data_IF_917530401719
#
_entry.id   IF_917530401719
#
_cell.length_a   1.000
_cell.length_b   1.000
_cell.length_c   1.000
_cell.angle_alpha   90.00
_cell.angle_beta   90.00
_cell.angle_gamma   90.00
#
_symmetry.space_group_name_H-M   'P 1'
#
loop_
_entity.id
_entity.type
_entity.pdbx_description
1 polymer ?
#
# COMPACT_ATOMS: atom_id res chain seq x y z
N UNK A 1 -5.80 -15.84 -13.87
CA UNK A 1 -6.66 -16.04 -12.55
C UNK A 1 -8.02 -16.32 -13.15
N UNK A 2 -8.36 -17.53 -12.77
CA UNK A 2 -10.32 -17.60 -12.90
C UNK A 2 -11.11 -17.38 -11.84
N UNK A 3 -12.43 -17.38 -12.34
CA UNK A 3 -13.55 -16.66 -11.54
C UNK A 3 -13.24 -15.14 -11.39
N UNK A 4 -12.54 -14.53 -11.89
CA UNK A 4 -12.76 -12.97 -12.44
C UNK A 4 -14.42 -12.47 -11.95
N UNK A 5 -14.44 -11.37 -10.93
CA UNK A 5 -15.65 -11.01 -11.03
C UNK A 5 -15.92 -9.39 -10.80
N UNK A 6 -14.60 -8.50 -10.98
CA UNK A 6 -14.41 -7.54 -11.38
C UNK A 6 -13.06 -7.18 -12.11
N UNK A 7 -13.23 -5.92 -12.55
CA UNK A 7 -12.13 -5.19 -13.19
C UNK A 7 -12.33 -3.81 -13.47
N UNK A 8 -11.02 -3.47 -12.78
CA UNK A 8 -10.94 -1.60 -13.54
C UNK A 8 -9.23 -1.53 -13.90
N UNK A 9 -9.51 -0.43 -14.64
CA UNK A 9 -8.07 -0.12 -15.40
C UNK A 9 -7.94 1.59 -15.75
N UNK A 10 -6.47 1.35 -15.94
CA UNK A 10 -5.92 3.19 -16.14
C UNK A 10 -5.32 3.15 -16.70
N UNK A 11 -5.61 4.11 -18.01
CA UNK A 11 -4.82 4.34 -19.49
C UNK A 11 -3.91 5.43 -18.67
N UNK A 12 -3.43 6.30 -17.94
CA UNK A 12 -2.96 7.30 -17.73
C UNK A 12 -1.51 6.19 -17.03
N UNK A 13 -1.99 5.40 -16.05
CA UNK A 13 -0.77 4.46 -15.44
C UNK A 13 -0.65 3.32 -16.13
N UNK A 14 -1.05 2.94 -17.29
CA UNK A 14 -1.05 1.55 -18.03
C UNK A 14 -0.70 0.35 -17.24
N UNK A 15 -2.16 0.44 -16.50
CA UNK A 15 -2.41 -0.52 -14.89
C UNK A 15 -3.76 -1.16 -15.27
N UNK A 16 -4.05 -2.36 -15.07
CA UNK A 16 -5.23 -3.16 -14.94
C UNK A 16 -5.45 -3.71 -14.28
N UNK A 17 -6.53 -3.56 -13.04
CA UNK A 17 -6.87 -4.50 -11.81
C UNK A 17 -7.69 -5.63 -11.88
N UNK A 18 -7.47 -6.69 -11.81
CA UNK A 18 -8.58 -8.16 -11.48
C UNK A 18 -8.67 -8.57 -9.94
N UNK A 19 -9.77 -8.65 -9.64
CA UNK A 19 -10.10 -8.74 -8.63
C UNK A 19 -10.82 -10.64 -9.18
N UNK A 20 -10.70 -11.46 -8.02
CA UNK A 20 -10.79 -13.21 -8.50
C UNK A 20 -11.62 -13.55 -6.99
N UNK A 21 -12.68 -13.84 -7.07
CA UNK A 21 -13.40 -15.06 -5.99
C UNK A 21 -12.23 -16.16 -5.22
N UNK A 22 -11.53 -16.82 -5.81
CA UNK A 22 -10.63 -17.73 -5.55
C UNK A 22 -9.68 -17.31 -4.65
N UNK A 23 -9.44 -16.09 -4.64
CA UNK A 23 -8.24 -15.50 -4.30
C UNK A 23 -8.83 -13.79 -3.47
N UNK A 24 -9.50 -14.27 -2.26
CA UNK A 24 -10.56 -12.93 -2.46
C UNK A 24 -9.76 -11.94 -1.17
N UNK A 25 -8.28 -11.58 -1.21
CA UNK A 25 -7.62 -11.02 -0.60
C UNK A 25 -6.31 -10.56 -1.33
N UNK A 26 -6.40 -10.71 -2.60
CA UNK A 26 -5.46 -10.32 -3.54
C UNK A 26 -6.10 -9.49 -5.52
N UNK A 27 -5.10 -8.68 -5.44
CA UNK A 27 -5.47 -8.14 -6.76
C UNK A 27 -4.32 -8.74 -7.80
N UNK A 28 -4.96 -9.03 -8.98
CA UNK A 28 -4.23 -9.44 -10.26
C UNK A 28 -3.75 -8.02 -10.84
N UNK A 29 -2.92 -7.74 -11.59
CA UNK A 29 -2.53 -6.49 -11.47
C UNK A 29 -1.44 -7.06 -12.97
N UNK A 30 -1.82 -6.38 -13.84
CA UNK A 30 -1.22 -6.28 -14.79
C UNK A 30 -0.90 -4.73 -15.61
N UNK A 31 0.55 -4.70 -15.97
CA UNK A 31 1.16 -3.38 -16.16
C UNK A 31 1.33 -3.99 -17.86
N UNK A 32 1.16 -2.56 -18.76
CA UNK A 32 1.54 -2.85 -19.49
C UNK A 32 2.18 -1.35 -20.37
N UNK A 33 2.84 -1.54 -21.12
CA UNK A 33 3.51 -0.42 -21.78
C UNK A 33 3.78 -0.17 -22.96
N UNK A 34 3.20 0.56 -24.35
CA UNK A 34 3.81 0.76 -25.63
C UNK A 34 4.15 2.08 -26.33
N UNK A 35 5.44 1.41 -26.87
CA UNK A 35 5.92 2.36 -27.78
C UNK A 35 5.12 2.68 -29.41
N UNK A 36 5.38 3.44 -30.26
CA UNK A 36 4.75 4.04 -31.36
C UNK A 36 3.66 3.02 -31.79
N UNK A 37 4.24 1.73 -32.14
CA UNK A 37 4.04 0.62 -33.16
C UNK A 37 4.42 -0.75 -32.62
N UNK A 38 4.64 -1.18 -31.56
CA UNK A 38 4.88 -2.40 -30.24
C UNK A 38 4.51 -2.07 -29.35
N UNK A 39 3.74 -3.62 -28.59
CA UNK A 39 4.43 -3.61 -27.19
C UNK A 39 5.53 -3.67 -26.52
N UNK A 40 6.23 -2.92 -26.02
CA UNK A 40 7.59 -2.81 -25.33
C UNK A 40 7.70 -3.72 -24.06
N UNK A 41 6.49 -3.65 -23.25
CA UNK A 41 6.48 -4.01 -21.95
C UNK A 41 5.31 -4.37 -21.86
N UNK A 42 5.06 -5.88 -20.99
CA UNK A 42 3.86 -6.38 -20.75
C UNK A 42 4.11 -7.22 -18.99
N UNK A 43 3.79 -7.29 -18.01
CA UNK A 43 4.17 -7.90 -17.16
C UNK A 43 2.53 -7.85 -15.84
N UNK A 44 2.83 -9.15 -15.15
CA UNK A 44 1.86 -9.79 -14.23
C UNK A 44 2.05 -9.87 -12.91
N UNK A 45 1.51 -9.13 -11.88
CA UNK A 45 1.72 -9.24 -10.47
C UNK A 45 0.69 -9.29 -9.98
N UNK A 46 1.00 -9.39 -8.69
CA UNK A 46 -0.23 -9.83 -7.57
C UNK A 46 -0.08 -9.45 -6.39
N UNK A 47 -0.93 -8.11 -5.82
CA UNK A 47 -0.62 -7.42 -4.40
C UNK A 47 -1.59 -8.58 -3.31
N UNK A 48 -1.34 -8.68 -2.51
CA UNK A 48 -1.93 -9.16 -1.61
C UNK A 48 -2.23 -8.47 -0.49
N UNK A 49 -3.46 -7.84 -0.25
CA UNK A 49 -3.90 -7.65 0.74
C UNK A 49 -3.85 -8.06 2.86
N UNK A 50 -2.93 -8.04 3.17
CA UNK A 50 -2.46 -8.67 4.38
C UNK A 50 -3.65 -8.19 5.27
N UNK A 51 -4.43 -9.34 6.15
CA UNK A 51 -5.24 -9.21 7.56
C UNK A 51 -6.79 -8.97 7.00
N UNK A 52 -6.68 -8.50 5.58
CA UNK A 52 -7.90 -8.41 5.20
C UNK A 52 -8.91 -9.84 5.03
N UNK A 53 -10.40 -9.80 5.02
CA UNK A 53 -11.08 -10.78 4.89
C UNK A 53 -11.09 -11.31 3.50
N UNK A 54 -11.42 -9.75 2.61
CA UNK A 54 -12.19 -9.98 1.16
C UNK A 54 -11.77 -8.48 0.66
N UNK A 55 -11.54 -8.09 -0.48
CA UNK A 55 -11.51 -7.14 -1.03
C UNK A 55 -13.10 -7.24 -2.33
N UNK A 56 -13.72 -6.17 -1.84
CA UNK A 56 -15.11 -6.35 -1.98
C UNK A 56 -15.60 -5.70 -3.37
N UNK A 57 -14.34 -4.49 -3.99
CA UNK A 57 -14.53 -3.75 -4.95
C UNK A 57 -13.50 -3.11 -5.15
N UNK A 58 -13.01 -2.95 -6.53
CA UNK A 58 -11.55 -2.29 -7.21
C UNK A 58 -12.32 -1.14 -7.89
N UNK A 59 -11.89 -0.06 -8.19
CA UNK A 59 -11.80 1.35 -9.02
C UNK A 59 -11.05 1.85 -9.43
N UNK A 60 -10.97 2.67 -10.67
CA UNK A 60 -9.75 3.69 -10.65
C UNK A 60 -10.70 5.26 -10.48
N UNK A 61 -10.42 6.09 -10.04
CA UNK A 61 -10.80 7.55 -9.95
C UNK A 61 -9.11 8.35 -9.98
N UNK A 62 -8.75 9.23 -11.46
CA UNK A 62 -7.68 9.05 -11.74
C UNK A 62 -6.26 8.44 -11.74
N UNK A 63 -5.53 8.83 -10.65
CA UNK A 63 -4.46 7.90 -10.21
C UNK A 63 -4.24 7.08 -9.13
N UNK A 64 -5.89 7.01 -8.50
CA UNK A 64 -5.84 6.35 -6.96
C UNK A 64 -6.66 5.37 -7.25
N UNK A 65 -6.17 4.19 -7.21
CA UNK A 65 -6.97 3.20 -7.09
C UNK A 65 -7.50 2.98 -5.47
N UNK A 66 -9.43 2.88 -5.66
CA UNK A 66 -10.18 2.77 -4.53
C UNK A 66 -10.04 1.27 -4.45
N UNK A 67 -10.35 1.09 -2.78
CA UNK A 67 -10.65 -0.25 -2.38
C UNK A 67 -11.83 -0.42 -1.24
N UNK A 68 -12.46 -0.86 -1.58
CA UNK A 68 -13.67 -1.45 -0.65
C UNK A 68 -13.22 -3.16 -0.22
N UNK A 69 -12.53 -3.00 1.29
CA UNK A 69 -12.19 -3.86 1.74
C UNK A 69 -12.59 -4.27 3.19
N UNK A 70 -13.46 -5.67 3.09
CA UNK A 70 -13.86 -5.91 4.40
C UNK A 70 -12.39 -7.00 5.39
N UNK A 71 -12.09 -6.15 6.32
CA UNK A 71 -11.53 -6.42 7.62
C UNK A 71 -12.68 -6.89 8.85
N UNK A 72 -11.85 -7.94 9.91
CA UNK A 72 -12.54 -8.19 10.82
C UNK A 72 -13.39 -7.23 12.32
N UNK A 73 -12.42 -5.88 11.81
CA UNK A 73 -13.21 -4.64 12.61
C UNK A 73 -14.53 -4.12 11.58
N UNK A 74 -14.69 -3.97 10.49
CA UNK A 74 -15.58 -3.62 9.43
C UNK A 74 -14.88 -3.25 7.78
N UNK A 75 -16.20 -2.82 7.08
CA UNK A 75 -15.45 -2.19 5.87
C UNK A 75 -15.11 -1.02 5.55
N UNK A 76 -13.82 -1.00 5.14
CA UNK A 76 -13.08 0.46 5.04
C UNK A 76 -13.14 0.95 3.05
N UNK A 77 -13.34 1.79 2.74
CA UNK A 77 -12.47 2.38 1.76
C UNK A 77 -11.02 3.10 2.06
N UNK A 78 -10.07 1.84 1.28
CA UNK A 78 -9.03 2.65 1.11
C UNK A 78 -8.39 3.06 0.05
N UNK A 79 -7.51 3.85 -0.34
CA UNK A 79 -6.72 4.32 -1.82
C UNK A 79 -5.38 3.94 -1.59
N UNK A 80 -4.79 3.50 -3.10
CA UNK A 80 -3.69 3.53 -3.56
C UNK A 80 -2.94 4.40 -4.74
N UNK A 81 -1.89 4.97 -4.06
CA UNK A 81 -1.74 5.75 -5.31
C UNK A 81 -1.04 5.11 -6.18
N UNK A 82 -1.48 4.75 -7.69
CA UNK A 82 -0.74 4.42 -8.57
C UNK A 82 0.22 5.61 -9.72
N UNK A 83 0.31 6.42 -9.15
CA UNK A 83 1.42 7.39 -10.19
C UNK A 83 2.87 6.74 -9.38
N UNK A 84 4.06 7.12 -10.76
CA UNK A 84 5.28 6.35 -10.71
C UNK A 84 6.34 7.21 -9.47
N UNK A 85 5.98 8.26 -9.05
CA UNK A 85 6.22 9.26 -8.13
C UNK A 85 5.71 9.14 -7.26
N UNK A 86 5.88 8.46 -5.92
CA UNK A 86 4.72 8.75 -4.82
C UNK A 86 5.91 9.01 -3.78
N UNK A 87 5.79 10.44 -3.68
CA UNK A 87 5.87 11.51 -2.56
C UNK A 87 5.24 11.76 -2.02
N UNK A 88 4.71 11.72 -0.49
CA UNK A 88 3.70 12.03 0.38
C UNK A 88 3.90 13.50 0.29
N UNK A 89 3.23 14.18 0.01
CA UNK A 89 2.24 15.54 0.53
C UNK A 89 3.54 16.04 1.27
N UNK A 90 4.32 17.07 0.84
CA UNK A 90 4.87 18.05 2.23
C UNK A 90 6.38 17.10 2.50
N UNK A 91 6.80 15.43 2.19
CA UNK A 91 7.88 14.89 2.86
C UNK A 91 9.11 15.21 1.71
N UNK A 92 10.10 15.40 1.93
CA UNK A 92 11.55 14.89 1.30
C UNK A 92 11.85 12.94 1.34
N UNK A 93 10.84 12.73 1.91
CA UNK A 93 11.15 10.76 2.12
C UNK A 93 10.30 9.89 2.09
N UNK A 94 9.94 8.18 1.59
CA UNK A 94 9.23 7.77 1.14
C UNK A 94 8.71 6.84 2.38
N UNK A 95 7.55 6.90 2.85
CA UNK A 95 7.06 6.01 4.05
C UNK A 95 6.29 4.85 2.82
N UNK A 96 6.63 3.99 3.15
CA UNK A 96 6.28 2.45 2.36
C UNK A 96 5.25 1.83 3.83
N UNK A 97 4.06 2.09 4.10
CA UNK A 97 3.17 0.92 5.08
C UNK A 97 2.00 0.76 4.26
N UNK A 98 1.38 0.22 4.88
CA UNK A 98 -0.21 -0.69 4.42
C UNK A 98 -0.77 0.70 5.04
N UNK A 99 -1.99 0.06 5.17
CA UNK A 99 -3.18 1.59 5.89
C UNK A 99 -2.59 2.62 6.25
N UNK A 100 -2.22 3.55 5.37
CA UNK A 100 -1.40 4.53 6.04
C UNK A 100 -1.85 5.76 6.60
N UNK A 101 -1.83 6.01 7.61
CA UNK A 101 -2.33 7.78 7.83
C UNK A 101 -1.27 8.46 8.78
N UNK A 102 -1.68 9.87 8.20
CA UNK A 102 -1.24 10.82 9.28
C UNK A 102 -2.01 11.26 10.16
N UNK A 103 -1.45 11.17 11.47
CA UNK A 103 -2.52 11.58 12.33
C UNK A 103 -1.41 12.44 13.00
N UNK A 104 -2.94 13.61 13.61
CA UNK A 104 -2.53 14.85 14.67
C UNK A 104 -2.37 14.30 16.06
N UNK A 105 -1.87 14.53 16.97
CA UNK A 105 -1.67 13.95 18.47
C UNK A 105 -2.04 15.33 19.46
N UNK A 106 -2.26 14.88 20.69
CA UNK A 106 -2.34 15.97 21.61
C UNK A 106 -1.26 15.43 22.66
N UNK A 107 -0.68 16.53 22.76
CA UNK A 107 0.47 16.66 23.70
C UNK A 107 0.39 17.45 24.68
N UNK A 108 0.29 16.64 26.04
CA UNK A 108 0.10 16.96 27.41
C UNK A 108 1.68 17.32 28.10
N UNK A 109 2.20 18.74 28.68
CA UNK A 109 3.08 18.99 29.15
C UNK A 109 3.56 18.32 30.00
N UNK A 110 2.44 18.14 31.25
CA UNK A 110 2.90 17.32 32.54
C UNK A 110 3.25 16.13 32.88
N UNK A 111 3.48 15.07 31.21
CA UNK A 111 3.68 13.91 31.17
C UNK A 111 4.62 13.64 30.18
N UNK A 112 4.75 15.18 29.57
CA UNK A 112 5.53 15.19 28.18
C UNK A 112 5.70 13.81 27.32
N UNK A 113 3.57 13.33 26.85
CA UNK A 113 3.20 12.23 26.38
C UNK A 113 2.67 13.34 24.96
N UNK A 114 2.90 12.56 24.18
CA UNK A 114 1.64 13.02 22.92
C UNK A 114 0.87 11.45 22.96
N UNK A 115 -0.28 11.50 22.70
CA UNK A 115 -1.80 10.62 22.32
C UNK A 115 -2.09 10.92 21.15
N UNK A 116 -2.71 9.93 20.60
CA UNK A 116 -2.88 9.43 19.21
C UNK A 116 -4.20 8.50 19.48
N UNK A 117 -5.45 8.39 18.94
CA UNK A 117 -6.30 7.45 18.39
C UNK A 117 -5.98 6.73 16.85
N UNK A 118 -5.91 5.68 17.03
CA UNK A 118 -6.29 5.26 15.70
C UNK A 118 -7.78 4.74 15.29
N UNK A 119 -8.02 4.86 13.56
CA UNK A 119 -9.25 4.63 13.48
C UNK A 119 -9.48 2.86 13.24
N UNK A 120 -8.88 2.35 13.09
CA UNK A 120 -9.03 0.48 13.09
C UNK A 120 -8.20 0.02 14.09
N UNK A 121 -9.02 -1.22 14.17
CA UNK A 121 -7.81 -2.14 14.77
C UNK A 121 -6.70 -2.70 14.43
N UNK A 122 -5.37 -3.22 15.19
CA UNK A 122 -4.45 -3.79 15.24
C UNK A 122 -3.61 -3.94 16.60
N UNK A 123 -2.81 -4.83 15.97
CA UNK A 123 -1.73 -5.56 17.35
C UNK A 123 -0.59 -4.12 17.19
N UNK A 124 -0.26 -4.31 18.66
CA UNK A 124 1.17 -3.10 18.74
C UNK A 124 2.38 -3.14 17.70
N UNK A 125 2.34 -5.05 18.25
CA UNK A 125 3.63 -5.51 17.25
C UNK A 125 3.82 -5.43 15.17
N UNK A 126 2.18 -5.12 15.12
CA UNK A 126 1.86 -4.86 13.90
C UNK A 126 1.97 -3.62 13.15
N UNK A 127 1.90 -2.48 14.31
CA UNK A 127 2.09 -1.03 13.81
C UNK A 127 3.73 -0.39 13.68
N UNK A 128 3.64 0.15 12.70
CA UNK A 128 4.74 1.33 12.62
C UNK A 128 4.33 3.00 13.34
N UNK A 129 5.12 3.32 13.80
CA UNK A 129 4.78 4.98 14.01
C UNK A 129 6.44 5.72 13.33
N UNK A 130 6.05 6.51 12.43
CA UNK A 130 6.94 7.01 12.06
C UNK A 130 6.76 8.72 12.26
N UNK A 131 8.17 9.59 12.33
CA UNK A 131 7.81 10.64 12.80
C UNK A 131 7.95 11.80 11.71
N UNK A 132 7.13 12.41 10.91
CA UNK A 132 6.99 13.52 9.87
C UNK A 132 7.70 14.38 9.74
N UNK A 133 8.48 14.58 10.79
CA UNK A 133 9.37 15.62 10.70
C UNK A 133 10.91 15.04 9.63
N UNK A 134 11.12 13.77 10.49
CA UNK A 134 12.35 13.06 9.64
C UNK A 134 12.52 11.66 9.19
N UNK A 135 11.30 11.09 9.06
CA UNK A 135 10.68 9.72 8.38
C UNK A 135 11.29 8.65 9.72
N UNK A 136 11.94 9.08 10.81
CA UNK A 136 12.35 8.00 11.86
C UNK A 136 11.27 7.02 12.64
N UNK A 137 11.71 6.02 12.92
CA UNK A 137 10.53 4.93 13.55
C UNK A 137 10.45 5.61 14.81
N UNK A 138 9.55 5.64 15.57
CA UNK A 138 9.23 5.72 17.20
C UNK A 138 9.27 4.77 18.16
N UNK A 139 9.28 4.72 19.27
CA UNK A 139 9.00 3.92 19.94
C UNK A 139 7.24 4.77 20.54
N UNK A 140 6.40 3.49 21.03
CA UNK A 140 5.48 4.02 21.34
C UNK A 140 4.64 2.88 21.97
N UNK A 141 3.88 3.39 23.21
CA UNK A 141 2.99 2.14 24.00
C UNK A 141 1.58 2.40 23.23
N UNK A 142 0.87 1.26 23.01
CA UNK A 142 -0.53 0.97 22.72
C UNK A 142 -1.67 0.69 23.71
N UNK A 143 -2.03 0.94 23.96
CA UNK A 143 -3.70 0.72 24.64
C UNK A 143 -4.99 0.88 23.78
N UNK A 144 -5.74 -0.09 23.81
CA UNK A 144 -6.67 -0.50 22.95
C UNK A 144 -6.35 0.10 21.54
N UNK A 145 -7.24 1.61 21.18
CA UNK A 145 -6.52 2.12 20.03
C UNK A 145 -6.49 3.73 20.00
N UNK A 146 -4.97 3.54 21.64
CA UNK A 146 -4.48 5.21 21.65
C UNK A 146 -3.49 4.51 21.82
N UNK A 147 -2.16 5.21 20.74
CA UNK A 147 -1.08 4.88 20.80
C UNK A 147 -0.56 6.17 21.91
N UNK A 148 0.51 6.18 22.77
CA UNK A 148 1.28 7.14 23.11
C UNK A 148 2.64 7.25 22.85
N UNK A 149 3.60 8.53 23.22
CA UNK A 149 4.58 8.74 22.45
C UNK A 149 5.37 9.13 23.62
N UNK A 150 6.59 9.10 24.22
CA UNK A 150 7.51 10.14 24.75
C UNK A 150 7.77 11.09 24.45
N UNK A 151 7.56 12.28 24.77
CA UNK A 151 7.72 13.74 23.96
C UNK A 151 6.88 14.19 22.63
N UNK A 152 7.09 15.39 22.29
CA UNK A 152 6.30 16.24 21.41
C UNK A 152 6.64 15.82 20.38
N UNK A 153 5.85 15.07 19.75
CA UNK A 153 5.36 14.74 18.24
C UNK A 153 4.01 15.07 17.74
N UNK A 154 3.56 16.02 17.45
CA UNK A 154 2.38 16.83 16.96
C UNK A 154 1.81 15.67 15.69
N UNK A 155 2.23 15.60 14.95
CA UNK A 155 2.40 15.09 13.87
C UNK A 155 3.08 13.32 13.45
N UNK A 156 2.78 12.68 13.48
CA UNK A 156 3.42 11.12 13.07
C UNK A 156 1.90 10.46 11.87
N UNK A 157 3.05 9.78 11.03
CA UNK A 157 2.46 8.91 10.18
C UNK A 157 2.72 7.74 10.52
N UNK A 158 1.18 6.75 10.84
CA UNK A 158 1.17 5.25 11.29
C UNK A 158 1.00 4.62 9.95
N UNK A 159 0.74 2.51 10.25
CA UNK A 159 0.65 2.16 9.05
C UNK A 159 1.31 0.99 9.37
N UNK A 160 1.10 -0.37 8.71
CA UNK A 160 1.55 -1.57 8.65
C UNK A 160 2.41 -2.15 8.03
N UNK A 161 3.34 -2.26 8.28
CA UNK A 161 4.86 -2.72 7.49
C UNK A 161 4.17 -3.89 6.94
N UNK A 162 4.81 -3.94 5.61
CA UNK A 162 4.37 -4.93 4.52
C UNK A 162 5.65 -5.48 3.85
N UNK A 163 5.31 -7.02 3.56
CA UNK A 163 6.75 -7.33 2.93
C UNK A 163 6.61 -7.13 0.98
N UNK A 164 7.52 -6.80 0.91
CA UNK A 164 7.81 -6.72 -1.13
C UNK A 164 8.61 -7.91 -1.30
N UNK A 165 7.95 -8.76 -2.44
CA UNK A 165 8.85 -10.15 -2.85
C UNK A 165 8.88 -10.16 -4.64
N UNK A 166 9.98 -9.55 -5.13
CA UNK A 166 10.49 -9.82 -6.45
C UNK A 166 11.86 -11.04 -6.59
N UNK A 167 10.75 -11.51 -7.73
CA UNK A 167 11.70 -12.61 -8.32
C UNK A 167 12.14 -12.62 -9.67
N UNK A 168 13.44 -12.42 -9.76
CA UNK A 168 13.95 -12.02 -11.61
C UNK A 168 13.31 -13.58 -12.36
N UNK A 169 12.74 -13.24 -13.84
CA UNK A 169 12.64 -14.66 -14.42
C UNK A 169 14.02 -15.01 -14.82
N UNK A 170 13.78 -16.22 -15.57
CA UNK A 170 15.05 -16.83 -15.80
C UNK A 170 15.55 -16.43 -17.33
N UNK A 171 16.87 -15.78 -17.18
CA UNK A 171 17.61 -15.11 -18.56
C UNK A 171 17.45 -16.24 -19.27
N UNK A 172 17.21 -15.97 -20.34
CA UNK A 172 17.38 -16.83 -21.84
C UNK A 172 18.41 -15.97 -22.80
N UNK A 173 19.73 -16.71 -22.49
CA UNK A 173 20.08 -15.73 -23.87
C UNK A 173 20.36 -16.62 -25.06
N UNK A 174 19.85 -16.12 -26.26
CA UNK A 174 19.46 -16.41 -27.57
C UNK A 174 20.93 -16.49 -28.18
N UNK A 175 21.36 -17.90 -28.25
CA UNK A 175 22.38 -18.20 -29.30
C UNK A 175 22.23 -17.75 -30.42
N UNK A 176 22.79 -16.36 -30.88
CA UNK A 176 22.92 -16.36 -32.45
C UNK A 176 23.13 -17.97 -32.92
N UNK A 177 22.05 -18.35 -33.91
CA UNK A 177 22.13 -19.30 -34.60
C UNK A 177 23.42 -18.55 -36.15
N UNK A 178 24.83 -19.13 -36.16
CA UNK A 178 25.03 -18.77 -37.34
C UNK A 178 24.77 -18.81 -38.26
N UNK A 179 24.18 -18.26 -39.52
CA UNK A 179 23.14 -18.75 -40.63
C UNK A 179 24.94 -19.68 -41.37
N UNK A 180 24.38 -20.13 -41.54
CA UNK A 180 25.86 -20.92 -42.32
C UNK A 180 25.63 -20.64 -44.29
#
# INVERSE_FOLDING_TARGET
>A
PSNIFKMSGNTINNIICLLSQKEPTSIYVHNYYYTSDSKAQSAWHKWTIDRAERILNVDFIENWLYLTIQYKDGIYLERLNCTQRQIDEGLDFLVHLDRKLELTGSYDEETDTTTYTIPYECEAEDLNVVSRDNGFLLDFTKTDNVISLQGNFINVIIGIPYESYWKMGTIYKKRATQAG
#
